data_IF_407672771263
#
_entry.id   IF_407672771263
#
_cell.length_a   1.000
_cell.length_b   1.000
_cell.length_c   1.000
_cell.angle_alpha   90.00
_cell.angle_beta   90.00
_cell.angle_gamma   90.00
#
_symmetry.space_group_name_H-M   'P 1'
#
loop_
_entity.id
_entity.type
_entity.pdbx_description
1 polymer ?
#
# COMPACT_ATOMS: atom_id res chain seq x y z
N UNK A 1 -59.59 -61.75 28.09
CA UNK A 1 -58.53 -60.98 28.27
C UNK A 1 -58.81 -60.84 26.69
N UNK A 2 -59.48 -59.25 26.11
CA UNK A 2 -59.78 -58.24 25.35
C UNK A 2 -58.14 -58.21 24.41
N UNK A 3 -57.81 -58.14 23.20
CA UNK A 3 -57.64 -57.44 21.66
C UNK A 3 -57.17 -57.79 20.83
N UNK A 4 -57.78 -58.09 19.59
CA UNK A 4 -58.21 -57.85 18.31
C UNK A 4 -57.10 -57.13 17.32
N UNK A 5 -56.57 -57.67 16.31
CA UNK A 5 -56.09 -57.42 15.04
C UNK A 5 -55.82 -55.91 14.78
N UNK A 6 -54.79 -55.18 14.18
CA UNK A 6 -54.99 -53.78 13.64
C UNK A 6 -53.72 -54.13 13.16
N UNK A 7 -54.24 -53.77 11.22
CA UNK A 7 -53.45 -53.51 10.04
C UNK A 7 -53.48 -51.86 9.78
N UNK A 8 -52.26 -51.44 9.54
CA UNK A 8 -51.98 -50.01 8.83
C UNK A 8 -52.53 -48.71 9.02
N UNK A 9 -51.89 -47.49 9.42
CA UNK A 9 -52.25 -46.19 8.99
C UNK A 9 -50.94 -45.21 8.63
N UNK A 10 -50.48 -44.56 7.56
CA UNK A 10 -49.40 -43.88 7.59
C UNK A 10 -49.78 -42.75 8.17
N UNK A 11 -48.20 -42.18 8.63
CA UNK A 11 -48.17 -40.99 9.06
C UNK A 11 -46.91 -40.50 7.90
N UNK A 12 -47.18 -39.87 7.38
CA UNK A 12 -46.23 -38.59 6.45
C UNK A 12 -46.09 -37.71 7.36
N UNK A 13 -45.05 -37.60 8.18
CA UNK A 13 -44.14 -36.91 9.16
C UNK A 13 -43.16 -35.60 8.08
N UNK A 14 -44.25 -34.80 7.56
CA UNK A 14 -43.28 -33.38 7.25
C UNK A 14 -42.30 -32.76 8.18
N UNK A 15 -41.08 -33.10 8.14
CA UNK A 15 -39.87 -32.49 8.82
C UNK A 15 -39.55 -31.29 8.35
N UNK A 16 -39.90 -30.38 8.50
CA UNK A 16 -39.70 -28.76 8.65
C UNK A 16 -38.27 -28.31 9.22
N UNK A 17 -37.25 -28.65 8.35
CA UNK A 17 -36.12 -28.06 9.14
C UNK A 17 -35.53 -26.43 8.97
N UNK A 18 -36.20 -26.13 9.89
CA UNK A 18 -35.48 -24.44 9.87
C UNK A 18 -34.26 -24.37 9.93
N UNK A 19 -33.46 -24.09 8.65
CA UNK A 19 -32.31 -23.30 8.58
C UNK A 19 -32.30 -22.16 9.03
N UNK A 20 -31.95 -22.12 10.32
CA UNK A 20 -31.01 -20.66 11.08
C UNK A 20 -30.05 -20.50 9.86
N UNK A 21 -30.46 -19.71 8.87
CA UNK A 21 -29.13 -19.01 8.02
C UNK A 21 -28.73 -18.02 9.13
N UNK A 22 -27.29 -17.98 9.51
CA UNK A 22 -26.87 -16.78 10.11
C UNK A 22 -26.90 -15.48 9.41
N UNK A 23 -27.52 -14.74 8.95
CA UNK A 23 -27.38 -13.65 8.68
C UNK A 23 -26.43 -12.54 8.71
N UNK A 24 -25.44 -13.05 7.51
CA UNK A 24 -23.82 -12.24 7.26
C UNK A 24 -24.33 -10.75 7.81
N UNK A 25 -23.91 -9.77 9.30
CA UNK A 25 -25.08 -8.61 9.14
C UNK A 25 -23.87 -7.94 7.98
N UNK A 26 -24.76 -7.37 7.33
CA UNK A 26 -24.18 -5.99 6.32
C UNK A 26 -23.26 -5.04 6.91
N UNK A 27 -22.03 -5.22 6.25
CA UNK A 27 -21.35 -3.83 6.84
C UNK A 27 -22.17 -2.43 6.96
N UNK A 28 -22.32 -2.07 5.49
CA UNK A 28 -23.26 -1.07 5.12
C UNK A 28 -24.61 -0.93 5.93
N UNK A 29 -24.66 0.15 7.08
CA UNK A 29 -25.66 0.60 7.57
C UNK A 29 -25.91 1.47 7.45
N UNK A 30 -27.29 2.37 7.23
CA UNK A 30 -27.89 3.77 7.44
C UNK A 30 -27.36 4.27 8.81
N UNK A 31 -26.45 5.43 8.74
CA UNK A 31 -26.50 6.18 10.19
C UNK A 31 -25.20 5.61 10.90
N UNK A 32 -24.81 4.81 10.28
CA UNK A 32 -23.28 4.47 10.66
C UNK A 32 -22.31 4.65 9.68
N UNK A 33 -20.96 5.01 9.65
CA UNK A 33 -19.43 5.14 8.80
C UNK A 33 -18.83 3.46 9.32
N UNK A 34 -18.53 2.75 8.14
CA UNK A 34 -17.86 1.64 8.16
C UNK A 34 -16.13 1.96 7.50
N UNK A 35 -15.04 2.36 8.09
CA UNK A 35 -13.66 2.41 7.18
C UNK A 35 -12.91 1.45 7.20
N UNK A 36 -12.43 1.20 6.17
CA UNK A 36 -11.31 0.08 5.53
C UNK A 36 -10.13 0.74 5.28
N UNK A 37 -9.06 0.83 6.34
CA UNK A 37 -7.68 0.92 6.01
C UNK A 37 -6.24 -0.38 6.47
N UNK A 38 -5.29 0.07 5.80
CA UNK A 38 -4.10 -1.36 6.25
C UNK A 38 -3.93 -1.09 7.35
N UNK A 39 -3.32 -2.29 8.00
CA UNK A 39 -3.18 -2.68 9.75
C UNK A 39 -1.28 -1.65 9.50
N UNK A 40 -1.10 -1.73 8.58
CA UNK A 40 0.22 -0.76 8.75
C UNK A 40 0.41 0.65 8.44
N UNK A 41 -1.19 1.34 8.36
CA UNK A 41 -0.98 3.03 8.69
C UNK A 41 -1.71 3.22 10.19
N UNK A 42 -1.93 4.56 10.19
CA UNK A 42 -2.25 5.32 11.72
C UNK A 42 -3.86 4.63 11.94
N UNK A 43 -4.35 3.85 12.08
CA UNK A 43 -5.82 3.53 11.99
C UNK A 43 -6.16 3.54 13.65
N UNK A 44 -5.78 3.81 14.46
CA UNK A 44 -5.55 4.08 15.72
C UNK A 44 -5.90 5.73 15.92
N UNK A 45 -4.70 6.47 15.06
CA UNK A 45 -5.41 7.70 15.01
C UNK A 45 -6.56 8.01 14.36
N UNK A 46 -6.92 7.37 13.06
CA UNK A 46 -7.97 7.45 12.51
C UNK A 46 -8.57 7.13 13.33
N UNK A 47 -9.18 6.40 14.39
CA UNK A 47 -10.38 5.77 15.21
C UNK A 47 -10.22 7.54 16.20
N UNK A 48 -9.56 7.84 16.59
CA UNK A 48 -9.68 9.08 17.76
C UNK A 48 -10.68 10.32 16.62
N UNK A 49 -10.06 10.35 14.96
CA UNK A 49 -10.81 11.44 14.25
C UNK A 49 -12.00 11.10 14.55
N UNK A 50 -12.63 9.81 14.11
CA UNK A 50 -14.22 8.46 14.45
C UNK A 50 -14.66 9.32 15.46
N UNK A 51 -13.97 9.15 16.38
CA UNK A 51 -14.77 9.45 18.01
C UNK A 51 -15.66 11.17 17.84
N UNK A 52 -13.96 11.65 17.68
CA UNK A 52 -14.27 13.35 17.43
C UNK A 52 -15.86 13.32 16.70
N UNK A 53 -15.52 12.93 15.21
CA UNK A 53 -17.17 12.73 14.40
C UNK A 53 -18.27 12.31 15.26
N UNK A 54 -17.91 11.22 15.93
CA UNK A 54 -19.28 10.44 16.70
C UNK A 54 -19.85 11.48 17.58
N UNK A 55 -18.58 11.55 18.41
CA UNK A 55 -19.32 13.42 19.86
C UNK A 55 -20.15 14.28 19.07
N UNK A 56 -19.35 15.07 17.49
CA UNK A 56 -19.92 16.17 17.26
C UNK A 56 -21.40 15.82 16.67
N UNK A 57 -21.55 14.62 16.18
CA UNK A 57 -22.47 14.77 15.14
C UNK A 57 -23.65 13.33 15.50
N UNK A 58 -23.33 12.37 16.72
CA UNK A 58 -23.79 11.32 17.00
C UNK A 58 -23.86 9.93 16.03
N UNK A 59 -22.85 10.04 15.10
CA UNK A 59 -22.62 8.88 14.51
C UNK A 59 -21.75 8.30 14.35
N UNK A 60 -21.93 7.04 14.75
CA UNK A 60 -20.69 6.06 15.40
C UNK A 60 -19.44 5.98 14.21
N UNK A 61 -18.62 6.05 13.82
CA UNK A 61 -17.42 5.56 12.95
C UNK A 61 -16.64 4.38 13.47
N UNK A 62 -16.61 3.26 13.07
CA UNK A 62 -16.06 1.96 12.84
C UNK A 62 -14.56 1.71 11.47
N UNK A 63 -13.83 1.54 12.65
CA UNK A 63 -12.48 1.53 11.89
C UNK A 63 -11.92 -0.22 11.85
N UNK A 64 -12.15 -0.59 10.21
CA UNK A 64 -11.45 -1.87 10.45
C UNK A 64 -10.01 -1.92 9.32
N UNK A 65 -8.98 -2.90 9.76
CA UNK A 65 -8.20 -3.17 9.30
C UNK A 65 -8.11 -4.69 8.60
N UNK A 66 -8.53 -5.08 7.53
CA UNK A 66 -8.83 -6.26 7.37
C UNK A 66 -7.53 -6.70 5.93
N UNK A 67 -7.01 -8.23 6.51
CA UNK A 67 -6.23 -8.48 6.00
C UNK A 67 -6.50 -8.07 4.06
N UNK A 68 -5.48 -8.18 3.04
CA UNK A 68 -5.63 -8.18 1.83
C UNK A 68 -7.11 -7.29 1.93
N UNK A 69 -7.24 -6.10 2.18
CA UNK A 69 -8.62 -5.44 2.20
C UNK A 69 -8.58 -5.41 0.71
N UNK A 70 -7.69 -4.69 0.31
CA UNK A 70 -7.24 -4.36 -1.17
C UNK A 70 -7.99 -5.35 -2.47
N UNK A 71 -8.30 -7.07 -2.30
CA UNK A 71 -8.76 -7.52 -2.98
C UNK A 71 -10.31 -7.82 -2.33
N UNK A 72 -10.40 -7.50 -1.16
CA UNK A 72 -11.75 -8.41 -0.51
C UNK A 72 -12.56 -7.27 -0.91
N UNK A 73 -12.00 -6.02 -0.79
CA UNK A 73 -13.08 -4.41 -1.43
C UNK A 73 -13.80 -4.91 -2.28
N UNK A 74 -13.39 -4.87 -3.83
CA UNK A 74 -14.26 -5.47 -4.95
C UNK A 74 -15.01 -6.88 -4.35
N UNK A 75 -14.61 -7.50 -4.00
CA UNK A 75 -15.46 -8.86 -3.90
C UNK A 75 -16.56 -8.10 -3.37
N UNK A 76 -16.63 -7.57 -2.11
CA UNK A 76 -17.91 -6.98 -1.51
C UNK A 76 -18.75 -5.97 -2.01
N UNK A 77 -18.14 -5.00 -2.37
CA UNK A 77 -18.13 -3.76 -3.50
C UNK A 77 -19.57 -4.26 -4.15
N UNK A 78 -18.61 -5.26 -5.11
CA UNK A 78 -19.58 -6.06 -5.96
C UNK A 78 -21.09 -6.55 -5.80
N UNK A 79 -21.03 -6.85 -4.61
CA UNK A 79 -22.47 -7.42 -4.38
C UNK A 79 -23.52 -6.58 -3.35
N UNK A 80 -22.94 -5.12 -3.54
CA UNK A 80 -23.43 -4.16 -2.67
C UNK A 80 -23.17 -3.98 -1.22
N UNK A 81 -22.48 -4.34 -0.60
CA UNK A 81 -22.19 -4.36 0.68
C UNK A 81 -20.49 -4.24 0.62
N UNK A 82 -19.93 -4.04 2.02
CA UNK A 82 -18.54 -3.02 2.17
C UNK A 82 -18.34 -2.12 3.12
N UNK A 83 -17.18 -1.94 2.93
CA UNK A 83 -17.53 -0.44 4.08
C UNK A 83 -17.68 0.83 2.76
N UNK A 84 -18.15 1.56 3.90
CA UNK A 84 -18.44 3.05 3.13
C UNK A 84 -17.34 4.24 2.89
N UNK A 85 -15.92 3.91 3.25
CA UNK A 85 -15.20 4.58 2.99
C UNK A 85 -14.05 3.43 2.64
N UNK A 86 -12.84 2.96 1.81
CA UNK A 86 -11.83 2.67 1.72
C UNK A 86 -10.55 2.98 1.60
N UNK A 87 -9.46 2.84 2.18
CA UNK A 87 -8.37 3.50 1.86
C UNK A 87 -7.42 2.96 1.64
N UNK A 88 -6.57 3.28 0.62
CA UNK A 88 -5.37 2.67 -0.18
C UNK A 88 -4.99 3.38 -0.99
N UNK A 89 -3.32 3.04 -1.66
CA UNK A 89 -2.84 3.93 -2.42
C UNK A 89 -3.68 3.86 -3.93
N UNK A 90 -3.52 4.90 -4.76
CA UNK A 90 -4.58 5.72 -5.47
C UNK A 90 -4.47 4.84 -6.59
N UNK A 91 -3.04 3.68 -6.83
CA UNK A 91 -2.87 2.81 -8.12
C UNK A 91 -4.26 1.77 -8.20
N UNK A 92 -4.98 1.00 -7.33
CA UNK A 92 -5.86 0.25 -7.34
C UNK A 92 -7.50 0.75 -7.42
N UNK A 93 -7.24 2.46 -7.71
CA UNK A 93 -8.76 2.98 -7.59
C UNK A 93 -9.70 3.42 -8.77
N UNK A 94 -8.39 3.19 -10.11
CA UNK A 94 -8.94 2.88 -11.31
C UNK A 94 -9.72 2.04 -11.74
N UNK A 95 -9.42 0.71 -11.26
CA UNK A 95 -9.77 -0.73 -11.44
C UNK A 95 -10.89 -0.61 -10.04
N UNK A 96 -11.21 0.05 -9.40
CA UNK A 96 -12.57 -0.30 -8.75
C UNK A 96 -13.59 0.76 -9.85
N UNK A 97 -13.10 2.03 -10.26
CA UNK A 97 -13.88 2.89 -10.38
C UNK A 97 -13.95 1.94 -12.06
N UNK A 98 -13.39 1.64 -12.76
CA UNK A 98 -14.17 0.88 -14.34
C UNK A 98 -14.82 0.18 -13.66
N UNK A 99 -14.93 -0.79 -12.75
CA UNK A 99 -15.86 -1.85 -12.05
C UNK A 99 -17.33 -1.38 -11.36
N UNK A 100 -17.52 0.20 -11.24
CA UNK A 100 -18.16 1.01 -10.91
C UNK A 100 -18.68 0.87 -9.29
N UNK A 101 -17.78 0.72 -8.54
CA UNK A 101 -17.83 0.39 -7.07
C UNK A 101 -16.95 1.67 -6.41
N UNK A 102 -17.01 2.77 -7.10
CA UNK A 102 -16.49 3.89 -6.67
C UNK A 102 -17.70 5.11 -6.85
N UNK A 103 -17.98 5.80 -5.69
CA UNK A 103 -18.99 6.97 -6.08
C UNK A 103 -17.60 8.33 -6.62
N UNK A 104 -18.05 8.55 -7.62
CA UNK A 104 -18.00 10.21 -7.97
C UNK A 104 -17.77 11.11 -6.57
N UNK A 105 -16.86 11.78 -6.55
CA UNK A 105 -16.72 12.66 -5.39
C UNK A 105 -16.62 14.10 -6.53
N UNK A 106 -17.09 15.05 -5.56
CA UNK A 106 -17.58 16.31 -5.97
C UNK A 106 -17.18 17.20 -5.29
N UNK A 107 -16.41 17.71 -4.59
CA UNK A 107 -15.45 18.55 -3.85
C UNK A 107 -15.54 20.13 -4.35
N UNK A 108 -15.97 21.26 -3.48
CA UNK A 108 -16.16 22.59 -4.39
C UNK A 108 -14.83 22.79 -4.38
N UNK A 109 -14.48 23.93 -5.11
CA UNK A 109 -13.40 24.28 -5.54
C UNK A 109 -12.57 24.88 -4.44
N UNK A 110 -12.95 25.60 -3.87
CA UNK A 110 -12.07 25.95 -2.18
C UNK A 110 -11.73 25.17 -1.66
N UNK A 111 -12.06 23.73 -1.42
CA UNK A 111 -11.88 22.51 -0.96
C UNK A 111 -10.42 22.18 -1.47
N UNK A 112 -10.60 21.61 -2.94
CA UNK A 112 -10.04 21.19 -3.64
C UNK A 112 -8.83 22.33 -3.54
N UNK A 113 -9.16 23.76 -3.65
CA UNK A 113 -7.68 24.86 -3.57
C UNK A 113 -6.74 24.64 -2.54
N UNK A 114 -7.24 23.60 -0.92
CA UNK A 114 -6.58 23.64 0.28
C UNK A 114 -5.29 22.15 -0.32
N UNK A 115 -5.94 21.08 -1.14
CA UNK A 115 -5.13 20.22 -1.62
C UNK A 115 -3.98 20.37 -2.66
N UNK A 116 -2.51 19.60 -2.98
CA UNK A 116 -1.86 19.81 -3.84
C UNK A 116 -2.28 19.00 -5.03
N UNK A 117 -2.63 20.03 -6.42
CA UNK A 117 -3.21 19.72 -7.67
C UNK A 117 -2.88 18.72 -7.89
N UNK A 118 -1.02 18.03 -8.03
CA UNK A 118 -1.27 16.64 -8.78
C UNK A 118 -1.30 15.61 -7.63
N UNK A 119 -1.67 15.53 -6.47
CA UNK A 119 -2.59 14.97 -6.00
C UNK A 119 -3.98 14.65 -6.33
N UNK A 120 -4.70 15.34 -6.85
CA UNK A 120 -5.94 15.41 -7.36
C UNK A 120 -5.59 14.64 -8.79
N UNK A 121 -4.95 15.08 -9.57
CA UNK A 121 -4.65 14.30 -10.67
C UNK A 121 -4.17 12.55 -10.29
N UNK A 122 -3.29 12.10 -9.44
CA UNK A 122 -3.25 10.80 -9.04
C UNK A 122 -4.88 9.90 -8.95
N UNK A 123 -5.54 10.59 -8.08
CA UNK A 123 -7.65 10.18 -7.69
C UNK A 123 -8.21 10.78 -9.55
N UNK A 124 -8.11 10.78 -10.11
CA UNK A 124 -8.77 11.23 -11.24
C UNK A 124 -8.59 10.44 -12.16
N UNK A 125 -9.46 10.00 -12.50
CA UNK A 125 -9.79 8.40 -13.90
C UNK A 125 -10.93 9.08 -14.79
N UNK A 126 -10.25 8.58 -15.88
CA UNK A 126 -11.54 9.02 -16.85
C UNK A 126 -12.30 11.02 -16.56
N UNK A 127 -11.43 11.39 -16.35
CA UNK A 127 -12.19 12.85 -15.95
C UNK A 127 -12.75 13.02 -14.70
N UNK A 128 -13.01 12.18 -13.77
CA UNK A 128 -13.25 12.22 -12.26
C UNK A 128 -12.94 12.25 -11.65
N UNK A 129 -12.96 12.10 -10.47
CA UNK A 129 -12.53 11.95 -9.15
C UNK A 129 -13.07 11.11 -8.60
N UNK A 130 -12.22 9.89 -8.10
CA UNK A 130 -12.79 8.69 -7.30
C UNK A 130 -12.36 8.58 -6.36
N UNK A 131 -11.79 9.25 -5.77
CA UNK A 131 -11.23 9.68 -4.46
C UNK A 131 -10.56 10.78 -3.87
N UNK A 132 -10.65 10.87 -3.01
CA UNK A 132 -10.16 11.89 -1.74
C UNK A 132 -8.31 11.45 -1.47
N UNK A 133 -7.51 12.73 -2.56
CA UNK A 133 -5.60 12.38 -1.73
C UNK A 133 -5.98 12.31 -0.45
N UNK A 134 -5.36 11.95 0.43
CA UNK A 134 -4.50 12.24 1.50
C UNK A 134 -3.27 12.23 1.67
N UNK A 135 -2.84 11.36 1.70
CA UNK A 135 -0.50 11.80 1.44
C UNK A 135 -0.06 11.08 0.66
N UNK A 136 1.13 11.26 0.69
CA UNK A 136 1.92 10.79 -0.44
C UNK A 136 3.28 10.26 -0.31
N UNK A 137 3.22 9.27 -0.47
CA UNK A 137 4.25 7.81 -0.04
C UNK A 137 5.31 7.62 -0.72
N UNK A 138 6.36 7.61 -0.25
CA UNK A 138 7.49 6.97 -1.03
C UNK A 138 8.68 6.59 -0.22
N UNK A 139 9.16 5.11 -0.97
CA UNK A 139 9.99 4.67 -0.13
C UNK A 139 11.46 5.01 0.24
N UNK A 140 12.33 5.19 1.41
CA UNK A 140 13.25 5.99 1.17
C UNK A 140 14.48 4.81 2.10
N UNK A 141 15.80 5.28 1.88
CA UNK A 141 17.08 4.36 2.52
C UNK A 141 16.81 4.73 4.22
N UNK A 142 16.77 3.75 4.86
CA UNK A 142 16.77 4.34 6.96
C UNK A 142 17.48 3.36 7.41
N UNK A 143 19.04 3.84 7.85
CA UNK A 143 19.92 3.21 8.70
C UNK A 143 20.28 3.57 10.04
N UNK A 144 20.92 2.77 10.56
CA UNK A 144 21.36 2.96 11.96
C UNK A 144 22.61 3.97 11.86
N UNK A 145 22.42 4.88 11.98
CA UNK A 145 23.79 5.58 12.56
C UNK A 145 24.81 5.40 13.09
N UNK A 146 24.66 4.91 14.36
CA UNK A 146 25.72 3.88 14.91
C UNK A 146 26.34 2.96 14.15
N UNK A 147 25.95 2.45 14.03
CA UNK A 147 26.37 1.10 12.68
C UNK A 147 26.98 2.06 11.30
N UNK A 148 26.54 2.51 10.81
CA UNK A 148 27.19 3.00 9.61
C UNK A 148 26.50 4.14 9.60
N UNK A 149 27.57 5.42 9.84
CA UNK A 149 26.99 7.29 10.07
C UNK A 149 27.45 7.80 8.66
N UNK A 150 27.78 6.98 7.56
CA UNK A 150 27.60 7.35 6.18
C UNK A 150 27.11 6.26 5.31
N UNK A 151 25.67 6.21 5.00
CA UNK A 151 25.57 5.19 4.24
C UNK A 151 25.84 5.05 3.09
N UNK A 152 25.45 4.07 2.14
CA UNK A 152 26.36 3.81 1.27
C UNK A 152 25.83 4.64 -0.52
N UNK A 153 26.46 5.40 -0.90
CA UNK A 153 25.23 6.08 -2.14
C UNK A 153 25.13 5.39 -3.35
N UNK A 154 25.47 3.64 -3.38
CA UNK A 154 25.58 3.22 -4.62
C UNK A 154 24.68 1.79 -3.94
N UNK A 155 24.37 0.42 -4.71
CA UNK A 155 23.86 -0.45 -4.53
C UNK A 155 25.07 -1.18 -4.60
N UNK A 156 26.34 -1.01 -6.00
CA UNK A 156 27.50 -1.68 -5.84
C UNK A 156 28.26 -1.60 -4.51
N UNK A 157 28.25 -0.75 -3.48
CA UNK A 157 29.04 -0.34 -2.30
C UNK A 157 28.33 -1.25 -1.27
N UNK A 158 27.29 -2.06 -1.07
CA UNK A 158 26.46 -2.38 0.07
C UNK A 158 27.08 -4.20 -0.02
N UNK A 159 27.48 -4.73 -0.66
CA UNK A 159 27.99 -6.16 -0.74
C UNK A 159 29.66 -6.25 0.21
N UNK A 160 30.14 -4.99 0.04
CA UNK A 160 31.60 -4.66 0.61
C UNK A 160 30.80 -4.29 1.85
N UNK A 161 30.14 -3.44 2.31
CA UNK A 161 29.52 -3.09 3.74
C UNK A 161 29.23 -4.40 4.47
N UNK A 162 28.53 -5.25 3.87
CA UNK A 162 27.64 -6.57 4.10
C UNK A 162 29.07 -7.51 4.83
N UNK A 163 30.13 -7.48 3.84
CA UNK A 163 31.07 -8.47 4.77
C UNK A 163 32.01 -7.66 5.93
N UNK A 164 31.66 -6.34 5.70
CA UNK A 164 32.49 -5.48 6.96
C UNK A 164 31.84 -6.03 7.88
N UNK A 165 30.17 -6.29 8.21
CA UNK A 165 29.29 -6.08 9.12
C UNK A 165 29.13 -7.56 9.66
N UNK A 166 29.42 -8.43 8.45
CA UNK A 166 29.17 -9.88 9.05
C UNK A 166 30.23 -9.99 9.90
N UNK A 167 31.67 -9.55 9.98
CA UNK A 167 32.57 -9.86 10.81
C UNK A 167 32.42 -9.50 12.07
N UNK A 168 31.34 -8.71 12.13
CA UNK A 168 30.76 -8.02 13.47
C UNK A 168 29.17 -8.52 14.08
N UNK A 169 28.92 -9.63 13.69
CA UNK A 169 27.80 -10.24 13.42
C UNK A 169 26.72 -9.40 13.32
N UNK A 170 26.44 -8.59 12.50
CA UNK A 170 25.35 -7.84 11.92
C UNK A 170 25.34 -7.86 10.10
N UNK A 171 24.56 -7.29 9.58
CA UNK A 171 24.13 -7.67 7.97
C UNK A 171 24.24 -6.09 7.78
N UNK A 172 24.35 -5.60 6.69
CA UNK A 172 24.34 -4.38 5.54
C UNK A 172 22.70 -4.26 5.25
N UNK A 173 21.94 -4.59 5.27
CA UNK A 173 20.64 -4.67 4.37
C UNK A 173 19.76 -5.40 4.61
N UNK A 174 18.42 -5.06 4.84
CA UNK A 174 17.17 -6.20 5.13
C UNK A 174 16.35 -5.36 4.82
N UNK A 175 15.31 -5.81 4.05
CA UNK A 175 14.17 -5.13 3.30
C UNK A 175 13.28 -6.40 3.22
N UNK A 176 11.94 -5.84 2.73
CA UNK A 176 10.38 -6.96 2.41
C UNK A 176 10.82 -7.07 0.88
N UNK A 177 11.20 -8.37 0.85
CA UNK A 177 11.55 -9.23 -0.83
C UNK A 177 10.32 -9.99 -1.49
N UNK A 178 9.06 -9.67 -0.28
CA UNK A 178 8.05 -10.59 -0.85
C UNK A 178 6.90 -9.68 -1.45
N UNK A 179 7.11 -8.20 -1.43
CA UNK A 179 6.42 -7.18 -2.01
C UNK A 179 7.42 -6.46 -3.07
N UNK A 180 6.94 -6.59 -4.45
CA UNK A 180 7.54 -6.10 -5.52
C UNK A 180 7.65 -4.22 -5.53
N UNK A 181 6.56 -3.70 -4.63
CA UNK A 181 6.39 -2.37 -4.48
C UNK A 181 8.02 -1.82 -3.38
N UNK A 182 8.73 -3.07 -2.24
CA UNK A 182 9.97 -2.84 -2.40
C UNK A 182 11.21 -2.98 -3.20
N UNK A 183 10.96 -3.98 -3.83
CA UNK A 183 12.32 -4.25 -5.01
C UNK A 183 12.09 -3.15 -6.11
N UNK A 184 11.28 -3.01 -6.79
CA UNK A 184 10.83 -1.69 -7.92
C UNK A 184 11.68 -1.06 -7.94
N UNK A 185 12.34 -0.27 -6.65
CA UNK A 185 12.89 1.05 -7.05
C UNK A 185 14.51 0.49 -8.02
N UNK A 186 15.06 -0.39 -7.40
CA UNK A 186 16.12 -1.09 -8.10
C UNK A 186 16.10 -1.87 -9.51
N UNK A 187 14.77 -2.10 -9.58
CA UNK A 187 14.62 -3.07 -11.08
C UNK A 187 14.46 -1.04 -11.70
N UNK A 188 13.69 -0.16 -11.54
CA UNK A 188 13.87 0.15 -12.44
C UNK A 188 14.51 1.59 -12.47
N UNK A 189 15.52 1.45 -11.72
CA UNK A 189 16.75 2.44 -11.35
C UNK A 189 17.21 2.59 -12.84
N UNK A 190 17.83 1.67 -13.77
CA UNK A 190 18.03 1.44 -14.89
C UNK A 190 17.36 1.09 -16.33
N UNK A 191 16.02 1.52 -16.29
CA UNK A 191 15.02 1.83 -17.43
C UNK A 191 14.30 0.79 -17.00
N UNK A 192 13.65 -0.15 -15.78
CA UNK A 192 12.49 -0.59 -16.34
C UNK A 192 11.48 0.20 -15.71
N UNK A 193 10.44 -0.05 -16.25
CA UNK A 193 8.80 0.89 -16.39
C UNK A 193 8.08 -0.23 -16.33
N UNK A 194 6.98 -0.06 -15.99
CA UNK A 194 5.46 -0.44 -15.84
C UNK A 194 4.62 -0.37 -17.20
N UNK A 195 4.38 0.92 -17.33
CA UNK A 195 3.40 0.83 -18.98
C UNK A 195 3.96 2.68 -19.37
N UNK A 196 4.31 1.75 -20.66
CA UNK A 196 4.99 3.41 -21.31
C UNK A 196 3.89 4.37 -21.37
N UNK A 197 4.10 5.98 -20.88
CA UNK A 197 3.70 7.11 -20.91
C UNK A 197 3.61 8.16 -21.60
N UNK A 198 3.00 8.07 -22.99
CA UNK A 198 3.23 8.90 -24.01
C UNK A 198 1.77 10.06 -24.00
N UNK A 199 1.89 11.15 -24.98
CA UNK A 199 0.73 11.73 -25.13
C UNK A 199 -0.23 11.63 -24.19
N UNK A 200 0.02 12.06 -22.68
CA UNK A 200 -0.70 11.78 -21.78
C UNK A 200 -1.84 10.80 -21.46
N UNK A 201 -1.41 9.47 -21.93
CA UNK A 201 -2.28 8.31 -21.49
C UNK A 201 -0.80 7.22 -21.20
N UNK A 202 -0.98 5.95 -20.36
CA UNK A 202 -0.43 4.67 -20.44
C UNK A 202 -0.99 3.80 -21.69
N UNK A 203 0.12 3.78 -22.21
CA UNK A 203 0.22 2.32 -23.47
C UNK A 203 0.19 1.22 -22.59
N UNK A 204 -1.15 0.21 -22.51
CA UNK A 204 -1.27 -0.62 -21.64
C UNK A 204 -0.67 -1.91 -22.55
N UNK A 205 -0.02 -2.00 -23.58
CA UNK A 205 0.58 -2.98 -24.39
C UNK A 205 2.29 -2.78 -24.68
N UNK A 206 2.59 -1.44 -24.63
CA UNK A 206 4.30 -1.01 -24.24
C UNK A 206 4.85 -1.22 -22.43
N UNK A 207 4.96 -2.42 -22.45
CA UNK A 207 5.41 -2.86 -20.80
C UNK A 207 7.41 -3.05 -20.59
N UNK A 208 7.75 -2.48 -19.81
CA UNK A 208 9.03 -2.18 -19.75
C UNK A 208 9.84 -3.23 -18.94
N UNK A 209 9.10 -4.21 -17.98
CA UNK A 209 9.42 -5.56 -17.38
C UNK A 209 10.68 -5.90 -17.47
N UNK A 210 10.85 -6.46 -18.82
CA UNK A 210 11.65 -7.32 -19.37
C UNK A 210 13.10 -6.35 -20.13
N UNK A 211 12.85 -5.27 -19.80
CA UNK A 211 14.10 -4.55 -20.27
C UNK A 211 15.50 -4.81 -20.11
N UNK A 212 16.57 -4.34 -20.82
CA UNK A 212 17.31 -4.90 -20.16
C UNK A 212 17.88 -3.94 -19.04
N UNK A 213 17.77 -2.92 -18.72
CA UNK A 213 17.59 -2.38 -17.19
C UNK A 213 16.52 -2.63 -16.21
N UNK A 214 15.59 -3.75 -16.48
CA UNK A 214 14.94 -4.26 -15.32
C UNK A 214 15.56 -5.61 -15.50
N UNK A 215 16.29 -6.20 -15.82
CA UNK A 215 17.29 -7.53 -16.14
C UNK A 215 18.46 -7.06 -15.08
N UNK A 216 19.24 -6.01 -15.37
CA UNK A 216 20.15 -5.82 -14.75
C UNK A 216 20.14 -5.69 -13.02
N UNK A 217 18.99 -4.70 -12.76
CA UNK A 217 18.43 -4.54 -11.41
C UNK A 217 17.98 -5.91 -11.08
N UNK A 218 16.89 -6.64 -11.37
CA UNK A 218 16.76 -7.96 -10.73
C UNK A 218 17.72 -8.70 -10.45
N UNK A 219 18.83 -8.84 -11.56
CA UNK A 219 19.87 -9.80 -11.52
C UNK A 219 20.86 -9.26 -10.42
N UNK A 220 21.33 -8.15 -9.99
CA UNK A 220 21.89 -7.25 -9.05
C UNK A 220 20.98 -8.04 -7.60
N UNK A 221 20.01 -7.61 -7.69
CA UNK A 221 19.02 -8.37 -6.13
C UNK A 221 19.26 -10.06 -6.23
N UNK A 222 19.41 -10.62 -6.99
CA UNK A 222 19.50 -12.08 -7.30
C UNK A 222 20.99 -12.46 -7.09
N UNK A 223 21.81 -11.78 -7.33
CA UNK A 223 23.24 -11.97 -6.88
C UNK A 223 23.82 -11.68 -5.38
N UNK A 224 22.67 -10.74 -4.62
CA UNK A 224 22.72 -10.62 -3.37
C UNK A 224 22.62 -11.25 -2.47
N UNK A 225 21.58 -12.33 -2.96
CA UNK A 225 20.82 -13.40 -2.11
C UNK A 225 21.74 -14.82 -2.63
N UNK A 226 22.22 -14.87 -3.87
CA UNK A 226 22.95 -16.25 -4.07
C UNK A 226 24.46 -15.79 -3.13
N UNK A 227 25.25 -14.77 -3.13
CA UNK A 227 26.29 -14.19 -2.00
C UNK A 227 25.89 -14.08 -0.95
N UNK A 228 24.58 -14.34 0.11
CA UNK A 228 24.23 -14.63 0.95
C UNK A 228 24.57 -12.95 2.02
N UNK A 229 24.49 -12.18 1.06
CA UNK A 229 24.36 -10.61 1.75
C UNK A 229 22.79 -10.79 2.25
N UNK A 230 21.51 -11.34 1.77
CA UNK A 230 20.36 -11.36 1.82
C UNK A 230 19.87 -12.88 1.58
N UNK A 231 18.43 -12.74 2.66
CA UNK A 231 17.42 -13.81 2.65
C UNK A 231 16.46 -13.72 1.38
N UNK A 232 16.46 -14.55 0.62
CA UNK A 232 15.33 -14.39 -0.51
C UNK A 232 13.79 -14.86 0.29
N UNK A 233 13.83 -15.04 1.78
CA UNK A 233 12.43 -15.27 2.21
C UNK A 233 12.12 -14.30 3.30
N UNK A 234 12.93 -12.91 3.55
CA UNK A 234 12.79 -11.82 3.59
C UNK A 234 11.31 -11.37 3.81
N UNK A 235 10.44 -11.18 4.49
CA UNK A 235 9.48 -10.48 4.80
C UNK A 235 9.73 -9.20 5.48
N UNK A 236 8.11 -8.64 5.28
CA UNK A 236 8.21 -7.04 6.14
C UNK A 236 8.84 -7.36 7.65
N UNK A 237 8.07 -8.10 8.01
CA UNK A 237 8.25 -8.09 10.12
C UNK A 237 9.48 -9.00 9.86
N UNK A 238 10.19 -9.64 9.08
CA UNK A 238 11.55 -9.65 9.11
C UNK A 238 12.20 -8.49 9.43
N UNK A 239 12.80 -8.20 8.22
CA UNK A 239 13.39 -6.80 7.79
C UNK A 239 13.05 -5.57 8.68
N UNK A 240 11.68 -5.37 9.35
CA UNK A 240 11.11 -4.23 10.24
C UNK A 240 11.84 -5.18 11.74
N UNK A 241 11.53 -6.10 12.36
CA UNK A 241 12.51 -6.49 13.46
C UNK A 241 13.76 -6.39 13.19
N UNK A 242 14.09 -6.93 12.67
CA UNK A 242 15.62 -7.19 12.37
C UNK A 242 16.36 -5.30 12.47
N UNK A 243 15.99 -4.78 11.53
CA UNK A 243 16.09 -3.09 12.23
C UNK A 243 16.47 -2.49 13.25
N UNK A 244 15.37 -2.94 13.85
CA UNK A 244 14.63 -2.51 15.53
C UNK A 244 15.47 -3.01 15.90
N UNK A 245 15.89 -4.22 16.16
CA UNK A 245 16.64 -4.88 17.55
C UNK A 245 18.19 -4.35 16.82
N UNK A 246 18.61 -3.84 15.80
CA UNK A 246 19.91 -3.14 15.40
C UNK A 246 20.84 -4.56 14.50
N UNK A 247 20.17 -5.38 14.19
CA UNK A 247 20.63 -6.54 13.34
C UNK A 247 21.00 -6.43 12.27
N UNK A 248 20.53 -5.37 11.66
CA UNK A 248 21.13 -4.89 10.30
C UNK A 248 21.26 -2.92 10.54
N UNK A 249 22.37 -3.07 9.84
CA UNK A 249 22.27 -1.67 9.28
C UNK A 249 21.47 -0.67 8.76
N UNK A 250 20.95 -1.83 7.80
CA UNK A 250 19.76 -0.20 7.20
C UNK A 250 18.54 -1.15 6.35
N UNK A 251 17.53 -0.77 6.16
CA UNK A 251 16.63 -1.06 5.91
C UNK A 251 15.99 -0.07 4.75
N UNK A 252 14.81 -0.81 3.95
CA UNK A 252 14.27 -0.07 2.67
C UNK A 252 12.51 0.08 3.41
N UNK A 253 11.89 1.27 3.54
CA UNK A 253 10.74 1.39 3.84
C UNK A 253 10.20 2.71 3.47
N UNK A 254 8.73 2.93 4.07
CA UNK A 254 8.27 4.50 4.10
C UNK A 254 7.87 4.89 5.13
N UNK A 255 7.56 5.97 5.24
CA UNK A 255 7.25 6.48 6.64
C UNK A 255 6.34 6.01 7.21
N UNK A 256 5.54 5.10 7.41
CA UNK A 256 4.76 4.17 8.28
C UNK A 256 5.76 3.89 9.27
N UNK A 257 6.66 2.94 8.79
CA UNK A 257 7.78 2.90 9.66
C UNK A 257 8.11 3.21 10.87
N UNK A 258 8.53 4.58 10.82
CA UNK A 258 9.10 5.22 11.70
C UNK A 258 8.54 5.56 13.04
N UNK A 259 7.68 4.83 13.23
CA UNK A 259 6.70 5.32 14.25
C UNK A 259 7.31 4.05 15.20
N UNK A 260 7.61 2.55 14.61
CA UNK A 260 7.94 1.51 15.44
C UNK A 260 9.57 1.90 15.49
N UNK A 261 10.11 2.22 14.80
CA UNK A 261 11.71 2.25 14.99
C UNK A 261 12.04 3.57 16.45
N UNK A 262 11.00 5.12 16.31
CA UNK A 262 11.33 5.56 17.52
C UNK A 262 10.97 4.82 18.43
N UNK A 263 9.93 3.86 18.57
CA UNK A 263 9.46 3.02 20.22
C UNK A 263 11.04 2.37 20.11
N UNK A 264 11.43 1.67 19.19
CA UNK A 264 12.75 1.17 19.20
C UNK A 264 14.22 1.45 19.65
N UNK A 265 14.29 3.06 19.54
CA UNK A 265 15.37 3.86 20.21
C UNK A 265 16.57 3.45 19.28
N UNK A 266 16.59 3.05 18.36
CA UNK A 266 17.56 2.85 17.54
C UNK A 266 17.80 4.56 16.59
N UNK A 267 18.82 5.17 16.90
CA UNK A 267 19.58 6.03 16.63
C UNK A 267 19.67 6.22 14.24
N UNK A 268 18.53 6.58 14.04
CA UNK A 268 17.73 6.21 12.92
C UNK A 268 18.07 7.69 11.71
N UNK A 269 18.71 7.46 10.41
CA UNK A 269 18.17 8.40 9.54
C UNK A 269 17.54 8.38 8.33
N UNK A 270 16.89 8.66 7.26
CA UNK A 270 16.08 8.36 6.16
C UNK A 270 17.42 9.49 5.50
N UNK A 271 17.24 8.85 4.22
CA UNK A 271 17.93 9.55 2.95
C UNK A 271 17.52 8.70 1.81
N UNK A 272 18.50 9.05 0.60
CA UNK A 272 17.93 8.61 -0.58
C UNK A 272 18.17 7.43 -1.13
N UNK A 273 17.60 6.94 -1.56
CA UNK A 273 17.92 5.26 -2.19
C UNK A 273 19.29 5.12 -2.60
N UNK A 274 20.04 4.66 -2.46
CA UNK A 274 20.89 4.48 -3.27
C UNK A 274 20.75 4.42 -5.00
N UNK A 275 22.00 4.68 -5.57
CA UNK A 275 22.21 4.52 -6.97
C UNK A 275 22.42 3.27 -7.48
N UNK A 276 22.19 3.11 -8.82
CA UNK A 276 22.45 1.75 -9.32
C UNK A 276 23.04 1.96 -11.21
N UNK A 277 24.25 1.45 -11.27
CA UNK A 277 24.86 2.03 -12.63
C UNK A 277 24.83 3.61 -12.51
N UNK A 278 25.26 4.34 -11.91
CA UNK A 278 25.22 5.68 -11.72
C UNK A 278 23.62 6.59 -12.32
N UNK A 279 22.72 5.30 -12.10
CA UNK A 279 21.33 6.31 -12.20
C UNK A 279 20.35 6.06 -10.76
N UNK A 280 19.67 6.98 -10.47
CA UNK A 280 19.09 6.93 -8.55
C UNK A 280 18.27 5.46 -8.76
N UNK A 281 17.44 5.34 -8.27
CA UNK A 281 16.50 4.04 -7.95
C UNK A 281 15.50 5.32 -7.83
N UNK A 282 14.29 4.53 -8.66
CA UNK A 282 13.13 4.85 -9.13
C UNK A 282 12.17 4.50 -8.15
N UNK A 283 11.61 4.72 -7.05
CA UNK A 283 10.41 4.23 -6.36
C UNK A 283 9.29 4.48 -7.00
N UNK A 284 7.95 3.82 -6.93
CA UNK A 284 7.07 3.97 -7.18
C UNK A 284 6.46 4.73 -5.96
N UNK A 285 6.18 5.98 -6.68
CA UNK A 285 5.30 7.09 -5.48
C UNK A 285 3.68 6.50 -5.50
N UNK A 286 3.07 6.58 -4.12
CA UNK A 286 1.97 5.94 -3.73
C UNK A 286 1.29 7.54 -3.79
N UNK A 287 -0.10 7.71 -3.35
CA UNK A 287 -0.96 8.94 -3.21
C UNK A 287 -2.19 7.85 -2.05
N UNK A 288 -2.02 8.03 -0.80
CA UNK A 288 -2.91 7.34 0.05
C UNK A 288 -3.71 8.07 0.10
N UNK A 289 -5.52 7.29 -0.51
CA UNK A 289 -6.36 7.61 -0.98
C UNK A 289 -7.43 7.13 -0.25
N UNK A 290 -8.82 8.05 -0.37
CA UNK A 290 -10.16 7.88 0.82
C UNK A 290 -11.04 7.82 -0.61
N UNK A 291 -11.46 6.59 -1.18
CA UNK A 291 -12.87 6.79 -1.70
C UNK A 291 -14.02 5.74 -1.25
N UNK A 292 -15.48 6.39 -1.79
CA UNK A 292 -16.77 5.83 -1.10
C UNK A 292 -17.32 5.27 -1.84
N UNK A 293 -17.54 4.07 -1.74
CA UNK A 293 -18.22 2.93 -2.15
C UNK A 293 -19.43 3.16 -2.94
N UNK A 294 -19.43 2.84 -3.99
CA UNK A 294 -20.80 3.25 -4.71
C UNK A 294 -22.10 3.11 -4.42
N UNK A 295 -22.29 1.72 -3.24
CA UNK A 295 -23.06 1.35 -2.60
C UNK A 295 -23.71 1.94 -1.49
N UNK A 296 -22.59 2.51 -0.88
CA UNK A 296 -22.95 3.27 0.83
C UNK A 296 -24.32 3.64 0.48
N UNK A 297 -24.72 3.78 1.78
CA UNK A 297 -26.43 5.17 2.13
C UNK A 297 -25.62 6.02 2.25
N UNK A 298 -24.41 6.21 3.06
CA UNK A 298 -24.09 7.13 3.68
C UNK A 298 -23.02 7.96 3.62
N UNK A 299 -23.31 8.52 1.98
CA UNK A 299 -22.46 8.86 0.75
C UNK A 299 -22.27 10.86 1.49
N UNK A 300 -22.72 11.45 1.89
CA UNK A 300 -23.24 12.58 2.07
C UNK A 300 -22.26 12.75 3.67
N UNK A 301 -22.22 11.48 4.60
CA UNK A 301 -21.66 11.63 5.83
C UNK A 301 -20.30 11.00 5.92
N UNK A 302 -19.67 10.43 4.94
CA UNK A 302 -18.29 10.27 4.34
C UNK A 302 -17.69 11.06 3.66
N UNK A 303 -18.62 12.08 2.37
CA UNK A 303 -17.88 13.62 2.27
C UNK A 303 -17.72 14.34 3.46
N UNK A 304 -18.48 14.40 4.43
CA UNK A 304 -18.90 15.49 5.79
C UNK A 304 -17.34 15.25 6.83
N UNK A 305 -17.31 13.98 7.01
CA UNK A 305 -16.18 12.98 7.57
C UNK A 305 -14.84 12.92 6.85
N UNK A 306 -14.99 12.74 5.46
CA UNK A 306 -13.32 13.38 4.83
C UNK A 306 -13.00 14.88 4.77
N UNK A 307 -13.83 15.53 4.34
CA UNK A 307 -13.61 17.02 3.97
C UNK A 307 -13.30 17.79 5.18
N UNK A 308 -14.29 17.85 6.70
CA UNK A 308 -14.21 18.63 7.41
C UNK A 308 -13.53 17.73 9.26
N UNK A 309 -13.49 16.74 9.20
CA UNK A 309 -12.80 15.85 10.16
C UNK A 309 -11.41 15.62 9.74
N UNK A 310 -10.98 14.31 8.74
CA UNK A 310 -9.91 14.18 8.58
C UNK A 310 -8.98 14.77 8.17
N UNK A 311 -9.09 15.59 6.59
CA UNK A 311 -8.60 15.84 6.16
C UNK A 311 -8.35 17.75 6.16
N UNK A 312 -8.38 17.87 7.82
CA UNK A 312 -7.99 18.99 8.71
C UNK A 312 -6.28 18.89 8.83
N UNK A 313 -6.06 20.09 9.59
CA UNK A 313 -4.90 20.18 10.57
C UNK A 313 -4.64 19.36 11.63
N UNK A 314 -5.90 18.86 12.55
CA UNK A 314 -5.79 17.92 13.86
C UNK A 314 -6.24 16.83 13.25
N UNK A 315 -6.95 16.16 12.44
CA UNK A 315 -7.43 15.27 11.44
C UNK A 315 -5.93 14.47 11.12
N UNK A 316 -4.87 15.03 10.48
CA UNK A 316 -3.82 14.46 9.84
C UNK A 316 -3.00 14.23 10.76
N UNK A 317 -2.83 15.70 11.63
CA UNK A 317 -2.23 15.56 13.18
C UNK A 317 -2.36 13.78 13.80
N UNK A 318 -3.16 13.78 14.08
CA UNK A 318 -4.23 12.40 15.15
C UNK A 318 -3.71 11.67 13.87
N UNK A 319 -3.86 11.16 12.88
CA UNK A 319 -3.07 9.93 12.10
C UNK A 319 -1.69 9.93 12.03
N UNK A 320 -1.10 11.61 11.83
CA UNK A 320 0.63 11.07 11.81
C UNK A 320 1.19 10.75 12.78
N UNK A 321 0.59 11.32 14.13
CA UNK A 321 1.22 10.96 15.41
C UNK A 321 1.46 9.44 15.56
N UNK A 322 -0.10 8.18 15.26
CA UNK A 322 0.12 7.15 15.58
C UNK A 322 1.24 6.17 14.32
N UNK A 323 0.88 7.18 13.43
CA UNK A 323 2.19 6.86 12.23
C UNK A 323 2.14 7.28 11.18
N UNK A 324 3.44 8.07 10.76
CA UNK A 324 3.45 8.97 9.87
C UNK A 324 3.27 8.57 8.61
N UNK A 325 1.54 9.58 7.91
CA UNK A 325 1.83 9.52 6.51
C UNK A 325 2.58 9.87 5.36
N UNK A 326 3.39 10.26 6.09
CA UNK A 326 4.53 11.25 4.64
C UNK A 326 4.21 12.31 4.83
N UNK A 327 4.30 13.06 2.85
CA UNK A 327 3.84 13.97 2.67
C UNK A 327 2.49 14.26 2.68
N UNK A 328 1.95 15.03 3.12
CA UNK A 328 0.45 15.16 2.93
C UNK A 328 -0.24 15.94 2.03
N UNK A 329 -1.08 15.69 1.35
CA UNK A 329 -1.77 16.12 0.31
C UNK A 329 -2.21 17.69 0.86
N UNK A 330 -2.86 17.92 2.29
CA UNK A 330 -3.21 19.36 2.29
C UNK A 330 -2.08 20.09 2.70
N UNK A 331 -2.13 21.22 1.87
CA UNK A 331 -1.22 22.48 2.11
C UNK A 331 -0.62 23.18 3.63
N UNK A 332 -1.74 23.38 4.11
CA UNK A 332 -1.32 23.97 5.30
C UNK A 332 -0.95 22.97 6.49
N UNK A 333 -1.02 21.62 6.61
CA UNK A 333 -0.18 21.01 7.25
C UNK A 333 0.86 20.55 7.14
N UNK A 334 0.89 20.57 5.36
CA UNK A 334 2.34 19.38 4.72
C UNK A 334 3.41 21.01 5.11
N UNK A 335 3.40 22.36 5.12
CA UNK A 335 4.11 22.99 5.67
C UNK A 335 4.40 22.87 7.09
N UNK A 336 3.81 22.36 7.49
CA UNK A 336 4.33 21.82 9.09
C UNK A 336 4.93 21.15 8.80
N UNK A 337 4.61 19.69 8.65
CA UNK A 337 5.39 18.67 8.27
C UNK A 337 6.65 18.87 7.16
N UNK A 338 6.78 19.56 6.43
CA UNK A 338 8.52 19.67 5.66
C UNK A 338 9.46 20.39 6.33
N UNK A 339 9.09 20.88 7.67
CA UNK A 339 10.59 20.64 8.21
C UNK A 339 11.05 19.64 9.04
N UNK A 340 10.39 18.53 8.76
CA UNK A 340 10.97 16.87 9.18
C UNK A 340 11.90 16.49 7.95
N UNK A 341 13.51 16.88 8.02
CA UNK A 341 14.13 16.18 7.17
C UNK A 341 14.12 14.48 6.88
N UNK A 342 13.02 13.68 8.02
CA UNK A 342 12.96 12.59 6.88
C UNK A 342 11.57 12.82 5.97
N UNK A 343 10.63 13.51 6.18
CA UNK A 343 9.54 13.97 5.02
C UNK A 343 10.44 14.63 3.69
N UNK A 344 11.52 15.70 3.69
CA UNK A 344 12.72 16.21 2.95
C UNK A 344 12.93 14.93 2.28
N UNK A 345 13.78 13.99 2.61
CA UNK A 345 14.10 12.55 2.19
C UNK A 345 12.80 11.93 1.57
N UNK A 346 12.23 11.67 2.13
CA UNK A 346 10.82 10.88 1.20
C UNK A 346 10.26 11.91 0.27
N UNK A 347 10.46 13.32 0.15
CA UNK A 347 9.94 14.01 -1.23
C UNK A 347 11.36 14.03 -2.19
N UNK A 348 12.35 13.78 -1.92
CA UNK A 348 13.76 13.57 -3.13
C UNK A 348 13.42 12.27 -3.43
N UNK A 349 13.25 11.30 -2.83
CA UNK A 349 12.94 10.46 -3.33
C UNK A 349 12.03 10.06 -4.39
N UNK A 350 10.44 10.33 -3.81
CA UNK A 350 9.26 10.44 -5.02
C UNK A 350 9.86 11.60 -6.24
N UNK A 351 10.40 12.06 -6.26
CA UNK A 351 11.33 13.43 -7.15
C UNK A 351 12.16 12.05 -8.55
N UNK A 352 13.03 11.80 -7.32
CA UNK A 352 13.60 10.39 -8.53
C UNK A 352 12.73 9.22 -8.98
N UNK A 353 11.43 9.03 -8.48
CA UNK A 353 10.70 8.23 -8.33
C UNK A 353 9.80 8.43 -9.75
N UNK A 354 8.41 7.83 -9.60
CA UNK A 354 7.32 7.55 -10.52
C UNK A 354 6.02 7.57 -9.73
N UNK A 355 5.28 8.63 -9.81
CA UNK A 355 3.69 8.68 -9.61
C UNK A 355 3.26 7.26 -10.02
N UNK A 356 2.48 6.61 -9.32
CA UNK A 356 1.92 5.17 -9.85
C UNK A 356 0.31 5.58 -11.03
N UNK A 357 0.52 4.61 -11.97
CA UNK A 357 -0.89 4.96 -12.66
C UNK A 357 -1.56 4.23 -11.71
N UNK A 358 -2.81 4.95 -12.25
CA UNK A 358 -3.79 4.17 -11.14
C UNK A 358 -5.11 3.47 -12.47
N UNK A 359 -4.18 3.03 -13.32
CA UNK A 359 -5.13 1.94 -14.48
C UNK A 359 -5.42 0.80 -14.07
N UNK A 360 -6.06 0.23 -14.19
CA UNK A 360 -7.10 -1.29 -13.86
C UNK A 360 -5.71 -1.90 -14.01
N UNK A 361 -4.96 -2.34 -14.72
CA UNK A 361 -3.73 -3.09 -15.07
C UNK A 361 -2.41 -2.83 -14.58
N UNK A 362 -2.33 -2.13 -13.23
CA UNK A 362 -1.56 -2.00 -12.53
C UNK A 362 -1.83 -3.26 -11.11
N UNK A 363 -3.00 -3.86 -11.06
CA UNK A 363 -3.25 -5.34 -10.13
C UNK A 363 -2.47 -6.13 -10.66
N UNK A 364 -2.65 -6.46 -12.77
CA UNK A 364 -1.98 -7.12 -13.10
C UNK A 364 -1.07 -7.41 -13.14
N UNK A 365 -0.06 -6.18 -13.52
CA UNK A 365 1.17 -5.77 -13.18
C UNK A 365 1.65 -6.39 -11.67
N UNK A 366 1.29 -5.42 -10.89
CA UNK A 366 1.83 -6.04 -9.57
C UNK A 366 2.30 -7.18 -9.11
N UNK A 367 0.67 -8.33 -9.45
CA UNK A 367 1.05 -9.57 -9.56
C UNK A 367 2.45 -10.25 -10.09
N UNK A 368 2.07 -9.93 -11.15
CA UNK A 368 3.26 -10.17 -12.50
C UNK A 368 4.63 -10.36 -12.31
N UNK A 369 4.75 -9.05 -11.59
CA UNK A 369 6.22 -8.44 -10.72
C UNK A 369 6.49 -9.37 -9.33
N UNK A 370 5.37 -9.53 -8.72
CA UNK A 370 5.81 -10.44 -7.16
C UNK A 370 6.03 -11.13 -7.73
N UNK A 371 5.13 -12.30 -9.07
CA UNK A 371 6.04 -13.74 -9.23
C UNK A 371 7.20 -13.97 -9.97
N UNK A 372 7.92 -12.90 -10.47
CA UNK A 372 8.59 -12.77 -11.38
C UNK A 372 9.74 -12.49 -9.76
N UNK A 373 9.76 -11.97 -9.17
CA UNK A 373 10.71 -11.29 -8.34
C UNK A 373 10.94 -12.54 -7.22
N UNK A 374 9.62 -13.27 -7.19
CA UNK A 374 9.80 -13.94 -5.89
C UNK A 374 10.40 -15.39 -6.63
N UNK A 375 10.10 -15.95 -8.06
CA UNK A 375 10.86 -16.80 -8.51
C UNK A 375 12.47 -16.53 -9.25
N UNK A 376 12.68 -15.10 -9.26
CA UNK A 376 13.78 -15.49 -9.32
C UNK A 376 15.17 -15.21 -8.78
N UNK A 377 14.65 -14.88 -7.34
CA UNK A 377 15.19 -15.03 -5.76
C UNK A 377 15.37 -16.01 -5.51
N UNK A 378 14.47 -17.04 -5.34
CA UNK A 378 14.39 -18.28 -4.81
C UNK A 378 15.20 -19.08 -5.97
N UNK A 379 15.46 -18.57 -6.78
CA UNK A 379 16.07 -19.55 -8.36
C UNK A 379 15.19 -21.02 -8.87
N UNK A 380 13.83 -20.48 -8.95
CA UNK A 380 12.97 -21.29 -9.51
C UNK A 380 12.75 -20.74 -10.60
N UNK A 381 13.20 -19.45 -11.67
CA UNK A 381 13.59 -19.27 -12.75
C UNK A 381 14.79 -18.60 -12.94
N UNK A 382 15.20 -18.26 -14.06
CA UNK A 382 16.62 -17.26 -14.21
C UNK A 382 15.64 -15.61 -14.48
N UNK A 383 16.60 -15.03 -13.97
CA UNK A 383 15.59 -13.65 -14.04
C UNK A 383 15.20 -13.07 -15.66
N UNK A 384 15.95 -13.80 -16.92
CA UNK A 384 14.80 -13.65 -18.10
C UNK A 384 13.79 -14.31 -18.01
N UNK A 385 13.31 -15.85 -17.97
CA UNK A 385 12.58 -16.48 -18.13
C UNK A 385 11.22 -15.73 -16.88
N UNK A 386 12.07 -15.19 -15.45
CA UNK A 386 10.65 -14.49 -15.14
C UNK A 386 10.32 -13.83 -15.30
N UNK A 387 11.00 -12.52 -15.78
CA UNK A 387 10.82 -11.40 -16.51
C UNK A 387 9.83 -11.20 -17.81
N UNK A 388 10.36 -12.40 -19.02
CA UNK A 388 9.34 -12.42 -19.54
C UNK A 388 8.25 -12.90 -19.59
N UNK A 389 8.18 -13.52 -18.84
CA UNK A 389 6.64 -14.12 -18.00
C UNK A 389 5.87 -13.20 -17.56
N UNK A 390 6.81 -12.13 -16.61
CA UNK A 390 5.86 -11.20 -16.64
C UNK A 390 5.19 -10.75 -17.53
N UNK A 391 6.22 -9.93 -18.17
CA UNK A 391 5.69 -9.01 -19.58
C UNK A 391 4.42 -9.71 -19.89
N UNK A 392 4.55 -11.35 -20.60
CA UNK A 392 3.35 -11.94 -21.13
C UNK A 392 2.08 -11.95 -20.56
N UNK A 393 2.06 -11.95 -18.92
CA UNK A 393 1.15 -12.07 -17.95
C UNK A 393 0.24 -10.72 -17.79
N UNK A 394 1.37 -9.47 -18.01
CA UNK A 394 0.34 -8.12 -17.82
C UNK A 394 0.00 -7.63 -19.26
N UNK A 395 0.39 -8.17 -20.37
CA UNK A 395 0.10 -8.24 -21.97
C UNK A 395 -1.07 -8.34 -22.44
N UNK A 396 -1.46 -9.58 -21.40
CA UNK A 396 -2.78 -10.49 -21.93
C UNK A 396 -3.95 -9.81 -21.77
#
# INVERSE_FOLDING_TARGET
MKIKTGARILALSALTTMMLSASALAKIEEGKLVIWINGDKGYNGLAEVGKKFEKDTGIKVTIEHPDKLEEKFPQVAATGDGPDIIFWAHDRFGGYAQSGLLAEITPDKAFQDKLYPFTWDAVRYNGKFIAYPVAVEALSLIYNKDLVPNPPKTWEEIPALDKSLKAKGKSALMFNLQEPYFTWPLIAANGGYAFKFENGKYDVKDVGVDSAGAKAGLGFLVDMIKNKEMNADTDYSIAEAAFNKGETAMTINGPWAWSNIDKSKINYGVTLLPTFKGKPSKPFVGVLSAGINAASPNKELAKEFLENYLLTDQGLADVNKDKPLGAVALKSFQEQLAKDPRIAATMNNAQKGEIMPNIPQMSAFWYAVRTAVINAVSGRQTVDAALKDAQGRITK
#
